data_IF_984024829199
#
_entry.id   IF_984024829199
#
_cell.length_a   1.000
_cell.length_b   1.000
_cell.length_c   1.000
_cell.angle_alpha   90.00
_cell.angle_beta   90.00
_cell.angle_gamma   90.00
#
_symmetry.space_group_name_H-M   'P 1'
#
loop_
_entity.id
_entity.type
_entity.pdbx_description
1 polymer ?
#
# COMPACT_ATOMS: atom_id res chain seq x y z
N UNK A 1 6.52 -0.96 14.54
CA UNK A 1 6.94 -2.85 14.24
C UNK A 1 8.49 -2.60 13.87
N UNK A 2 8.29 -4.03 15.10
CA UNK A 2 9.98 -4.54 14.56
C UNK A 2 10.39 -5.66 14.26
N UNK A 3 9.03 -6.34 13.28
CA UNK A 3 9.32 -7.53 12.69
C UNK A 3 9.03 -7.85 11.49
N UNK A 4 10.39 -8.54 10.70
CA UNK A 4 11.03 -8.52 9.76
C UNK A 4 9.17 -8.77 8.63
N UNK A 5 9.29 -8.11 7.23
CA UNK A 5 7.85 -8.04 6.62
C UNK A 5 8.14 -9.99 5.98
N UNK A 6 7.14 -9.84 5.08
CA UNK A 6 7.43 -11.22 4.35
C UNK A 6 8.11 -10.95 3.52
N UNK A 7 8.48 -10.03 2.87
CA UNK A 7 9.44 -9.33 1.72
C UNK A 7 11.24 -9.88 2.63
N UNK A 8 11.55 -10.90 1.87
CA UNK A 8 13.00 -11.30 2.91
C UNK A 8 13.69 -9.65 2.70
N UNK A 9 14.86 -9.40 3.77
CA UNK A 9 15.53 -8.25 3.65
C UNK A 9 14.79 -7.11 4.09
N UNK A 10 13.36 -7.43 4.51
CA UNK A 10 12.81 -6.05 4.53
C UNK A 10 12.16 -5.71 6.09
N UNK A 11 13.09 -5.49 7.11
CA UNK A 11 12.69 -4.30 8.59
C UNK A 11 11.90 -2.69 7.95
N UNK A 12 11.50 -2.62 8.83
CA UNK A 12 11.56 -1.18 9.55
C UNK A 12 12.04 -0.43 8.81
N UNK A 13 13.49 -0.69 9.52
CA UNK A 13 14.69 0.23 8.79
C UNK A 13 15.07 0.75 7.38
N UNK A 14 14.36 -0.81 6.45
CA UNK A 14 14.84 -1.07 5.09
C UNK A 14 13.49 -0.26 4.02
N UNK A 15 12.16 0.09 4.90
CA UNK A 15 11.17 0.90 4.21
C UNK A 15 11.73 2.15 3.29
N UNK A 16 10.90 2.16 2.80
CA UNK A 16 11.75 3.44 1.78
C UNK A 16 11.25 4.74 2.62
N UNK A 17 12.14 6.00 2.06
CA UNK A 17 12.07 7.15 2.51
C UNK A 17 11.01 7.93 2.41
N UNK A 18 10.37 9.14 3.60
CA UNK A 18 8.80 9.08 3.46
C UNK A 18 7.71 8.10 3.91
N UNK A 19 7.95 7.04 3.80
CA UNK A 19 7.03 6.10 4.49
C UNK A 19 6.14 5.64 3.37
N UNK A 20 6.39 5.65 2.00
CA UNK A 20 5.41 5.65 0.70
C UNK A 20 5.37 3.70 1.27
N UNK A 21 4.63 3.31 1.63
CA UNK A 21 4.68 1.63 1.40
C UNK A 21 3.51 1.44 1.66
N UNK A 22 2.96 -0.16 1.24
CA UNK A 22 2.24 -0.61 0.75
C UNK A 22 2.43 -2.30 1.56
N UNK A 23 1.36 -3.21 1.60
CA UNK A 23 1.42 -4.85 1.77
C UNK A 23 0.13 -5.22 0.68
N UNK A 24 0.36 -6.05 -0.20
CA UNK A 24 -0.46 -6.43 -1.25
C UNK A 24 -1.32 -8.16 -0.94
N UNK A 25 -2.57 -7.85 -1.32
CA UNK A 25 -3.03 -9.45 -1.43
C UNK A 25 -2.67 -10.18 -1.84
N UNK A 26 -3.29 -11.38 -2.20
CA UNK A 26 -2.45 -12.84 -2.63
C UNK A 26 -2.01 -12.43 -3.92
N UNK A 27 -3.55 -11.12 -4.96
CA UNK A 27 -3.66 -11.32 -5.89
C UNK A 27 -2.32 -10.67 -7.06
N UNK A 28 -1.73 -9.48 -5.91
CA UNK A 28 -0.63 -8.74 -6.65
C UNK A 28 0.57 -9.21 -6.12
N UNK A 29 0.77 -10.63 -4.74
CA UNK A 29 1.83 -10.99 -4.12
C UNK A 29 2.47 -11.73 -4.84
N UNK A 30 2.20 -12.79 -5.85
CA UNK A 30 3.31 -13.01 -7.22
C UNK A 30 4.54 -13.84 -6.65
N UNK A 31 4.00 -14.59 -5.25
CA UNK A 31 4.99 -15.60 -4.84
C UNK A 31 5.94 -15.02 -4.22
N UNK A 32 6.23 -13.66 -4.01
CA UNK A 32 7.44 -12.86 -3.17
C UNK A 32 7.88 -12.05 -4.48
N UNK A 33 7.43 -12.20 -5.48
CA UNK A 33 8.25 -11.15 -6.86
C UNK A 33 7.85 -9.64 -6.61
N UNK A 34 6.44 -9.59 -6.27
CA UNK A 34 5.81 -8.19 -5.96
C UNK A 34 6.79 -7.74 -4.96
N UNK A 35 7.63 -7.45 -4.16
CA UNK A 35 8.29 -7.34 -3.29
C UNK A 35 9.49 -6.49 -3.59
N UNK A 36 9.39 -4.93 -3.06
CA UNK A 36 10.32 -3.75 -3.82
C UNK A 36 9.89 -3.21 -4.96
N UNK A 37 8.04 -3.78 -5.81
CA UNK A 37 7.71 -3.32 -6.94
C UNK A 37 7.07 -2.05 -5.72
N UNK A 38 7.46 -0.91 -7.44
CA UNK A 38 6.43 0.10 -7.09
C UNK A 38 4.87 0.41 -8.05
N UNK A 39 3.81 0.81 -7.16
CA UNK A 39 3.21 1.07 -7.50
C UNK A 39 2.74 2.82 -7.63
N UNK A 40 2.44 3.25 -8.84
CA UNK A 40 1.32 4.61 -8.61
C UNK A 40 0.03 4.28 -8.70
N UNK A 41 -0.33 5.42 -7.40
CA UNK A 41 -1.46 4.75 -6.71
C UNK A 41 -2.31 6.60 -6.82
N UNK A 42 -3.73 6.66 -7.28
CA UNK A 42 -4.57 7.55 -7.16
C UNK A 42 -5.93 7.15 -6.58
N UNK A 43 -6.30 7.85 -5.77
CA UNK A 43 -7.53 7.82 -5.12
C UNK A 43 -8.67 8.15 -6.03
N UNK A 44 -9.49 7.18 -6.81
CA UNK A 44 -10.69 7.55 -7.48
C UNK A 44 -12.17 7.86 -7.21
N UNK A 45 -11.79 7.19 -6.27
CA UNK A 45 -13.88 7.31 -5.44
C UNK A 45 -13.68 7.02 -3.90
N UNK A 46 -15.29 7.24 -2.79
CA UNK A 46 -14.80 6.66 -1.32
C UNK A 46 -16.38 7.56 -1.06
N UNK A 47 -16.61 7.17 -0.18
CA UNK A 47 -17.51 7.56 0.78
C UNK A 47 -17.20 9.38 0.96
N UNK A 48 -18.43 9.95 1.00
CA UNK A 48 -17.96 11.87 1.21
C UNK A 48 -16.75 12.26 0.46
N UNK A 49 -16.82 11.57 -1.15
CA UNK A 49 -15.83 12.64 -1.84
C UNK A 49 -14.15 12.40 -0.87
N UNK A 50 -13.88 11.62 -0.56
CA UNK A 50 -12.65 11.67 0.11
C UNK A 50 -10.98 11.47 -1.07
N UNK A 51 -11.18 11.76 -2.35
CA UNK A 51 -9.71 11.71 -2.99
C UNK A 51 -9.27 13.06 -2.83
N UNK A 52 -8.04 13.18 -2.72
CA UNK A 52 -7.70 14.22 -2.90
C UNK A 52 -6.80 13.69 -4.50
N UNK A 53 -6.15 14.93 -4.79
CA UNK A 53 -6.09 15.57 -6.71
C UNK A 53 -4.87 14.44 -6.65
N UNK A 54 -3.67 14.07 -5.67
CA UNK A 54 -2.67 14.07 -5.82
C UNK A 54 -2.37 12.20 -6.04
N UNK A 55 -1.02 11.86 -6.76
CA UNK A 55 -1.48 10.98 -7.21
C UNK A 55 0.51 10.29 -6.25
N UNK A 56 0.63 9.13 -5.82
CA UNK A 56 1.47 8.41 -5.04
C UNK A 56 1.94 7.64 -5.49
N UNK A 57 3.80 7.17 -5.84
CA UNK A 57 4.17 5.98 -5.85
C UNK A 57 4.42 5.17 -3.85
N UNK A 58 4.41 3.84 -3.86
CA UNK A 58 4.35 3.00 -3.16
C UNK A 58 5.22 2.13 -3.42
N UNK A 59 5.99 1.59 -2.41
CA UNK A 59 6.37 0.19 -2.28
C UNK A 59 6.25 -0.75 -1.75
N UNK A 60 6.49 -1.56 -2.51
CA UNK A 60 5.48 -3.40 -1.68
C UNK A 60 6.80 -3.67 -0.76
N UNK A 61 6.52 -4.14 0.12
CA UNK A 61 7.68 -4.36 1.65
C UNK A 61 6.68 -5.55 1.83
N UNK A 62 5.17 -6.02 2.09
CA UNK A 62 4.65 -6.70 2.68
C UNK A 62 3.38 -7.26 2.13
N UNK A 63 3.34 -8.58 2.79
CA UNK A 63 1.91 -9.89 2.61
C UNK A 63 1.18 -9.15 3.29
N UNK A 64 -0.27 -8.56 2.66
CA UNK A 64 -1.77 -8.96 3.70
C UNK A 64 -1.84 -10.10 4.79
N UNK A 65 -1.70 -9.83 6.24
CA UNK A 65 -1.27 -10.28 6.96
C UNK A 65 -3.00 -11.20 7.27
N UNK A 66 -4.07 -10.49 6.58
CA UNK A 66 -5.23 -11.48 6.78
C UNK A 66 -5.47 -11.90 5.66
N UNK A 67 -6.34 -13.26 5.82
CA UNK A 67 -6.79 -14.06 5.24
C UNK A 67 -8.38 -14.24 5.06
N UNK A 68 -9.10 -14.13 4.15
CA UNK A 68 -9.19 -13.25 2.60
C UNK A 68 -8.23 -11.38 3.29
N UNK A 69 -7.45 -10.75 2.52
CA UNK A 69 -7.10 -9.85 2.92
C UNK A 69 -8.64 -8.69 2.16
N UNK A 70 -8.90 -7.47 3.07
CA UNK A 70 -9.98 -6.84 2.75
C UNK A 70 -9.88 -6.14 1.93
N UNK A 71 -8.57 -5.93 1.35
CA UNK A 71 -8.42 -4.53 0.43
C UNK A 71 -7.30 -5.69 -0.42
N UNK A 72 -7.16 -4.71 -2.14
CA UNK A 72 -5.73 -5.14 -2.81
C UNK A 72 -4.49 -4.26 -2.45
N UNK A 73 -4.86 -3.85 -1.68
CA UNK A 73 -3.45 -2.78 -1.68
C UNK A 73 -4.14 -2.75 0.45
N UNK A 74 -3.10 -2.82 1.31
CA UNK A 74 -3.21 -1.55 2.09
C UNK A 74 -1.76 -1.08 2.80
N UNK A 75 -2.11 0.41 2.52
CA UNK A 75 -1.74 1.33 2.32
C UNK A 75 -1.24 1.70 4.20
N UNK A 76 0.53 2.33 3.89
CA UNK A 76 0.74 2.75 4.99
C UNK A 76 -0.05 3.60 5.64
N UNK A 77 0.28 4.75 6.71
CA UNK A 77 -0.69 5.75 6.92
C UNK A 77 -0.29 6.93 6.34
N UNK A 78 1.29 7.28 6.05
CA UNK A 78 1.16 8.78 5.74
C UNK A 78 0.95 8.31 3.79
N UNK A 79 1.09 6.76 3.25
CA UNK A 79 0.42 6.75 2.18
C UNK A 79 -1.08 7.00 1.91
N UNK A 80 -2.02 6.73 2.67
CA UNK A 80 -3.32 6.58 2.49
C UNK A 80 -3.50 8.11 3.07
N UNK A 81 -3.10 8.93 3.83
CA UNK A 81 -3.11 10.57 4.22
C UNK A 81 -2.71 11.16 2.90
N UNK A 82 -1.76 10.69 1.94
CA UNK A 82 -1.36 11.64 0.88
C UNK A 82 -2.52 11.63 0.00
N UNK A 83 -3.62 10.71 0.02
CA UNK A 83 -4.38 10.42 -1.31
C UNK A 83 -5.47 10.74 -1.05
N UNK A 84 -6.06 10.42 0.70
CA UNK A 84 -7.56 10.49 1.07
C UNK A 84 -7.36 11.30 2.00
N UNK A 85 -9.05 11.94 2.55
CA UNK A 85 -9.13 13.00 4.05
C UNK A 85 -9.60 12.79 4.43
N UNK A 86 -10.08 11.25 4.27
CA UNK A 86 -10.60 10.41 5.49
C UNK A 86 -9.99 8.91 5.73
N UNK A 87 -10.25 8.61 7.19
CA UNK A 87 -9.94 6.98 6.98
C UNK A 87 -10.62 6.34 7.10
N UNK A 88 -10.91 5.97 5.67
CA UNK A 88 -11.68 4.81 5.53
C UNK A 88 -11.72 4.09 3.89
N UNK A 89 -12.02 3.04 3.62
CA UNK A 89 -11.94 2.36 2.77
C UNK A 89 -12.41 3.39 1.53
N UNK A 90 -11.53 3.49 0.64
CA UNK A 90 -11.42 3.82 -1.11
C UNK A 90 -10.99 2.96 -2.17
N UNK A 91 -11.79 3.37 -3.20
CA UNK A 91 -11.53 2.57 -4.40
C UNK A 91 -9.95 3.85 -5.01
N UNK A 92 -9.45 2.80 -5.44
CA UNK A 92 -7.87 3.03 -6.18
C UNK A 92 -7.52 3.03 -7.59
N UNK A 93 -7.12 3.39 -8.21
CA UNK A 93 -6.51 2.94 -9.68
C UNK A 93 -4.66 2.59 -9.35
N UNK A 94 -4.34 2.04 -9.89
CA UNK A 94 -2.61 1.65 -9.90
C UNK A 94 -1.87 0.93 -10.79
N UNK A 95 -0.64 1.19 -10.74
CA UNK A 95 -0.22 0.51 -12.02
C UNK A 95 1.43 0.56 -11.74
N UNK A 96 1.76 -0.09 -11.98
CA UNK A 96 3.29 -0.44 -12.06
C UNK A 96 4.60 0.39 -12.78
#
# INVERSE_FOLDING_TARGET
MNEATRCDGYNEDQFPPGGLFAAVSDGLWDNGASCGRKYRIRCISGPKRPCKVKSIVVEVVDLCSKDPCPATLQLSNKAFDAISKIDAKVNVEYAQ
#
